data_IF_857014827631
#
_entry.id   IF_857014827631
#
_cell.length_a   1.000
_cell.length_b   1.000
_cell.length_c   1.000
_cell.angle_alpha   90.00
_cell.angle_beta   90.00
_cell.angle_gamma   90.00
#
_symmetry.space_group_name_H-M   'P 1'
#
loop_
_entity.id
_entity.type
_entity.pdbx_description
1 polymer ?
#
# COMPACT_ATOMS: atom_id res chain seq x y z
N UNK A 1 -5.09 -16.59 -32.47
CA UNK A 1 -4.78 -17.76 -32.94
C UNK A 1 -3.90 -17.67 -31.75
N UNK A 2 -3.72 -19.07 -31.25
CA UNK A 2 -3.50 -18.96 -29.43
C UNK A 2 -2.24 -18.98 -30.01
N UNK A 3 -1.49 -18.18 -28.94
CA UNK A 3 -0.21 -18.40 -28.70
C UNK A 3 1.36 -19.29 -27.60
N UNK A 4 1.62 -19.69 -28.45
CA UNK A 4 2.30 -20.75 -27.53
C UNK A 4 3.26 -20.48 -27.13
N UNK A 5 4.34 -19.73 -27.46
CA UNK A 5 5.28 -18.52 -26.85
C UNK A 5 4.46 -18.06 -25.69
N UNK A 6 3.38 -17.31 -25.65
CA UNK A 6 3.47 -16.86 -24.53
C UNK A 6 2.60 -17.64 -23.19
N UNK A 7 1.92 -18.68 -23.96
CA UNK A 7 0.90 -19.68 -23.01
C UNK A 7 2.27 -20.13 -22.06
N UNK A 8 3.60 -20.62 -22.60
CA UNK A 8 4.77 -21.37 -21.72
C UNK A 8 5.47 -20.34 -20.86
N UNK A 9 5.50 -18.95 -21.59
CA UNK A 9 5.66 -17.95 -20.71
C UNK A 9 5.09 -17.97 -19.27
N UNK A 10 3.83 -17.78 -19.69
CA UNK A 10 2.78 -17.19 -18.35
C UNK A 10 2.83 -18.38 -17.64
N UNK A 11 2.72 -19.90 -18.09
CA UNK A 11 2.49 -20.96 -17.38
C UNK A 11 3.77 -20.85 -16.14
N UNK A 12 5.48 -20.45 -16.86
CA UNK A 12 6.62 -20.73 -15.84
C UNK A 12 6.64 -19.40 -15.33
N UNK A 13 5.91 -18.33 -15.28
CA UNK A 13 5.65 -17.32 -14.25
C UNK A 13 5.18 -17.88 -13.14
N UNK A 14 3.58 -18.25 -13.99
CA UNK A 14 2.74 -18.69 -12.66
C UNK A 14 3.40 -19.30 -12.01
N UNK A 15 3.76 -20.53 -12.17
CA UNK A 15 4.55 -21.20 -11.62
C UNK A 15 5.72 -20.72 -10.36
N UNK A 16 6.93 -20.33 -10.70
CA UNK A 16 7.53 -19.15 -10.01
C UNK A 16 7.34 -18.34 -9.29
N UNK A 17 6.28 -17.34 -9.75
CA UNK A 17 5.71 -16.76 -8.69
C UNK A 17 4.84 -17.36 -7.47
N UNK A 18 4.07 -18.70 -7.91
CA UNK A 18 3.60 -19.48 -6.93
C UNK A 18 4.77 -20.87 -6.11
N UNK A 19 5.69 -20.64 -6.47
CA UNK A 19 6.72 -21.48 -5.99
C UNK A 19 6.14 -22.94 -6.20
N UNK A 20 5.65 -23.78 -7.20
CA UNK A 20 5.71 -24.84 -8.00
C UNK A 20 6.81 -24.79 -9.02
N UNK A 21 7.07 -26.39 -8.20
CA UNK A 21 7.85 -27.40 -9.09
C UNK A 21 6.79 -28.38 -10.20
N UNK A 22 7.28 -28.49 -11.15
CA UNK A 22 6.79 -29.40 -11.99
C UNK A 22 5.81 -30.66 -11.91
N UNK A 23 6.43 -31.26 -10.39
CA UNK A 23 5.97 -32.03 -9.34
C UNK A 23 4.82 -31.53 -8.63
N UNK A 24 5.11 -30.71 -8.14
CA UNK A 24 3.74 -30.07 -7.32
C UNK A 24 2.48 -29.61 -8.67
N UNK A 25 2.52 -28.41 -9.56
CA UNK A 25 2.16 -28.57 -10.41
C UNK A 25 1.27 -30.17 -10.68
N UNK A 26 1.94 -31.05 -11.71
CA UNK A 26 1.63 -32.58 -11.65
C UNK A 26 0.20 -32.89 -10.54
N UNK A 27 0.78 -32.92 -9.28
CA UNK A 27 0.14 -33.44 -8.11
C UNK A 27 -1.40 -32.78 -8.35
N UNK A 28 -1.33 -30.60 -8.51
CA UNK A 28 -2.50 -30.13 -7.96
C UNK A 28 -3.20 -30.59 -9.10
N UNK A 29 -2.74 -30.63 -10.66
CA UNK A 29 -3.48 -31.05 -11.99
C UNK A 29 -4.37 -32.38 -11.48
N UNK A 30 -3.58 -33.31 -10.72
CA UNK A 30 -4.14 -34.95 -10.52
C UNK A 30 -3.91 -35.27 -12.09
N UNK A 31 -2.39 -35.02 -12.25
CA UNK A 31 -1.75 -35.11 -14.13
C UNK A 31 -0.68 -35.72 -13.80
N UNK A 32 -0.40 -36.73 -14.69
CA UNK A 32 1.47 -37.13 -15.18
C UNK A 32 2.50 -35.94 -14.68
N UNK A 33 3.43 -36.18 -14.41
CA UNK A 33 4.40 -35.20 -14.34
C UNK A 33 5.52 -35.15 -15.68
N UNK A 34 5.07 -36.46 -16.54
CA UNK A 34 5.70 -36.12 -17.82
C UNK A 34 4.82 -35.15 -18.70
N UNK A 35 3.56 -35.19 -18.77
CA UNK A 35 2.31 -34.83 -19.18
C UNK A 35 2.55 -33.23 -19.06
N UNK A 36 3.27 -32.65 -17.97
CA UNK A 36 3.07 -31.22 -17.17
C UNK A 36 4.18 -31.11 -18.08
N UNK A 37 5.40 -31.90 -17.68
CA UNK A 37 6.49 -31.69 -18.90
C UNK A 37 6.61 -31.16 -20.13
N UNK A 38 5.71 -32.12 -20.96
CA UNK A 38 5.27 -31.91 -21.96
C UNK A 38 5.01 -30.61 -22.43
N UNK A 39 4.01 -29.62 -21.68
CA UNK A 39 3.59 -28.46 -22.45
C UNK A 39 4.15 -27.75 -21.43
N UNK A 40 5.09 -27.83 -20.36
CA UNK A 40 5.75 -26.42 -20.10
C UNK A 40 7.48 -26.59 -19.99
N UNK A 41 8.01 -27.01 -21.37
CA UNK A 41 9.23 -27.80 -22.10
C UNK A 41 9.72 -26.43 -22.58
N UNK A 42 10.73 -26.05 -23.42
CA UNK A 42 11.21 -25.04 -24.41
C UNK A 42 10.93 -25.53 -25.59
N UNK A 43 10.77 -26.58 -26.23
CA UNK A 43 10.10 -26.98 -27.29
C UNK A 43 9.09 -27.53 -27.67
N UNK A 44 8.11 -26.91 -26.82
CA UNK A 44 6.62 -27.56 -27.26
C UNK A 44 5.60 -26.87 -28.24
N UNK A 45 5.05 -27.09 -28.84
CA UNK A 45 3.81 -26.49 -29.46
C UNK A 45 2.35 -27.03 -29.10
N UNK A 46 2.50 -27.56 -27.90
CA UNK A 46 1.04 -28.01 -27.46
C UNK A 46 0.43 -27.45 -26.33
N UNK A 47 -0.83 -27.43 -26.57
CA UNK A 47 -1.45 -26.94 -24.98
C UNK A 47 -2.00 -28.50 -24.47
N UNK A 48 -2.06 -28.19 -23.35
CA UNK A 48 -3.04 -29.01 -22.67
C UNK A 48 -4.47 -29.26 -23.06
N UNK A 49 -5.10 -30.66 -22.75
CA UNK A 49 -6.74 -30.06 -22.86
C UNK A 49 -7.64 -29.29 -22.48
N UNK A 50 -9.19 -28.58 -23.01
CA UNK A 50 -9.72 -27.75 -22.50
C UNK A 50 -9.93 -28.19 -20.73
N UNK A 51 -9.83 -29.38 -20.54
CA UNK A 51 -10.45 -29.25 -18.63
C UNK A 51 -9.13 -29.05 -18.09
N UNK A 52 -7.51 -29.55 -18.59
CA UNK A 52 -6.51 -29.51 -17.88
C UNK A 52 -6.12 -27.60 -17.60
N UNK A 53 -6.76 -26.76 -18.84
CA UNK A 53 -6.50 -25.26 -19.19
C UNK A 53 -7.42 -24.53 -18.02
N UNK A 54 -8.86 -25.42 -18.08
CA UNK A 54 -9.97 -24.56 -16.77
C UNK A 54 -8.82 -24.65 -15.30
N UNK A 55 -8.54 -26.40 -15.14
CA UNK A 55 -7.70 -26.49 -13.70
C UNK A 55 -6.37 -25.34 -13.69
N UNK A 56 -6.37 -25.58 -14.94
CA UNK A 56 -5.00 -24.31 -14.44
C UNK A 56 -4.71 -22.71 -14.61
N UNK A 57 -6.38 -22.44 -15.24
CA UNK A 57 -6.44 -21.04 -14.70
C UNK A 57 -7.18 -21.16 -13.49
N UNK A 58 -7.82 -21.93 -12.84
CA UNK A 58 -8.39 -21.91 -11.55
C UNK A 58 -7.60 -22.42 -10.81
N UNK A 59 -6.15 -23.19 -10.53
CA UNK A 59 -5.29 -23.19 -9.70
C UNK A 59 -4.16 -22.02 -9.71
N UNK A 60 -4.02 -21.25 -10.90
CA UNK A 60 -3.12 -19.90 -10.55
C UNK A 60 -3.95 -18.77 -10.54
N UNK A 61 -5.38 -18.82 -10.56
CA UNK A 61 -6.35 -17.85 -10.08
C UNK A 61 -6.06 -16.50 -11.35
N UNK A 62 -6.46 -17.13 -12.61
CA UNK A 62 -6.02 -16.53 -13.86
C UNK A 62 -7.10 -16.47 -14.82
N UNK A 63 -7.82 -15.63 -15.41
CA UNK A 63 -8.87 -16.57 -16.65
C UNK A 63 -8.34 -17.20 -18.01
N UNK A 64 -8.99 -17.76 -18.66
CA UNK A 64 -8.14 -18.36 -18.99
C UNK A 64 -7.93 -18.02 -20.66
N UNK A 65 -8.12 -17.29 -21.14
CA UNK A 65 -7.76 -16.07 -22.28
C UNK A 65 -6.00 -15.75 -21.94
N UNK A 66 -5.75 -15.89 -20.70
CA UNK A 66 -4.28 -15.08 -20.51
C UNK A 66 -3.65 -16.34 -20.52
N UNK A 67 -3.80 -17.97 -20.23
CA UNK A 67 -3.17 -18.51 -20.78
C UNK A 67 -3.17 -19.00 -22.44
N UNK A 68 -4.23 -18.33 -23.02
CA UNK A 68 -4.07 -18.37 -24.50
C UNK A 68 -3.16 -17.44 -25.40
N UNK A 69 -2.58 -16.50 -24.10
CA UNK A 69 -2.57 -15.37 -25.36
C UNK A 69 -3.25 -14.18 -25.54
N UNK A 70 -4.43 -14.47 -25.68
CA UNK A 70 -5.37 -13.59 -25.93
C UNK A 70 -5.48 -12.45 -25.06
N UNK A 71 -5.31 -12.49 -24.13
CA UNK A 71 -4.95 -11.16 -23.42
C UNK A 71 -3.69 -11.13 -22.46
N UNK A 72 -3.64 -9.30 -21.84
CA UNK A 72 -2.57 -8.99 -21.81
C UNK A 72 -2.51 -9.24 -20.27
N UNK A 73 -3.17 -9.50 -19.10
CA UNK A 73 -3.59 -9.43 -17.67
C UNK A 73 -4.24 -10.36 -17.55
N UNK A 74 -4.29 -11.13 -16.45
CA UNK A 74 -4.52 -12.09 -15.65
C UNK A 74 -6.00 -12.09 -15.77
N UNK A 75 -6.71 -11.29 -15.60
CA UNK A 75 -8.39 -10.92 -14.98
C UNK A 75 -8.79 -9.92 -16.46
N UNK A 76 -9.71 -10.30 -16.83
CA UNK A 76 -10.49 -9.21 -18.27
C UNK A 76 -11.10 -7.76 -17.28
N UNK A 77 -11.42 -8.43 -15.97
CA UNK A 77 -12.01 -7.11 -15.37
C UNK A 77 -11.38 -6.09 -15.24
N UNK A 78 -10.01 -6.27 -14.84
CA UNK A 78 -8.90 -5.15 -14.44
C UNK A 78 -8.28 -4.77 -15.61
N UNK A 79 -8.53 -5.09 -16.60
CA UNK A 79 -7.56 -4.55 -18.04
C UNK A 79 -8.42 -2.92 -18.17
N UNK A 80 -9.44 -2.80 -17.92
CA UNK A 80 -10.44 -1.56 -18.21
C UNK A 80 -9.47 -0.65 -17.05
N UNK A 81 -9.55 -0.88 -15.67
CA UNK A 81 -8.95 -0.06 -14.41
C UNK A 81 -7.28 0.08 -15.40
N UNK A 82 -6.41 -0.65 -15.51
CA UNK A 82 -5.43 -0.67 -15.97
C UNK A 82 -5.30 0.06 -17.14
N UNK A 83 -5.90 0.13 -17.91
CA UNK A 83 -5.85 0.75 -19.50
C UNK A 83 -6.17 2.82 -19.40
N UNK A 84 -6.81 2.57 -18.40
CA UNK A 84 -7.22 3.59 -18.06
C UNK A 84 -6.41 4.85 -17.44
N UNK A 85 -5.76 4.26 -16.22
CA UNK A 85 -5.32 4.78 -15.36
C UNK A 85 -3.95 4.77 -15.28
N UNK A 86 -3.21 3.48 -16.12
CA UNK A 86 -1.82 3.23 -15.88
C UNK A 86 -1.10 2.47 -14.61
N UNK A 87 -2.16 2.13 -13.96
CA UNK A 87 -1.85 1.33 -12.91
C UNK A 87 -1.37 -0.08 -12.90
N UNK A 88 -0.47 -0.94 -12.15
CA UNK A 88 -0.30 -2.21 -12.13
C UNK A 88 -1.40 -2.80 -12.11
N UNK A 89 -1.05 -4.30 -12.49
CA UNK A 89 -2.11 -5.58 -12.30
C UNK A 89 -1.97 -5.79 -11.24
N UNK A 90 -1.30 -5.58 -10.01
CA UNK A 90 -1.15 -5.94 -8.82
C UNK A 90 -1.83 -4.56 -7.97
N UNK A 91 -2.02 -3.60 -8.45
CA UNK A 91 -2.57 -2.10 -7.89
C UNK A 91 -4.21 -2.53 -8.24
N UNK A 92 -4.46 -3.14 -9.68
CA UNK A 92 -5.94 -2.93 -10.26
C UNK A 92 -6.83 -4.26 -9.24
N UNK A 93 -6.12 -5.04 -9.32
CA UNK A 93 -6.21 -6.40 -7.94
C UNK A 93 -6.68 -5.71 -6.59
N UNK A 94 -5.77 -5.01 -6.33
CA UNK A 94 -5.80 -4.69 -4.75
C UNK A 94 -6.85 -3.47 -4.91
N UNK A 95 -7.28 -2.45 -6.02
CA UNK A 95 -8.26 -1.70 -6.18
C UNK A 95 -9.61 -2.15 -6.52
N UNK A 96 -9.78 -3.22 -6.97
CA UNK A 96 -10.99 -4.60 -7.60
C UNK A 96 -11.53 -5.05 -6.02
N UNK A 97 -10.67 -4.87 -4.86
CA UNK A 97 -11.07 -6.50 -3.68
C UNK A 97 -10.88 -5.35 -2.35
N UNK A 98 -10.72 -3.58 -3.12
CA UNK A 98 -10.51 -2.80 -1.67
C UNK A 98 -11.62 -2.66 -0.94
N UNK A 99 -12.56 -2.06 -1.80
CA UNK A 99 -14.29 -2.12 -1.31
C UNK A 99 -14.76 -3.06 -0.43
N UNK A 100 -14.51 -3.96 -0.97
CA UNK A 100 -14.99 -5.43 0.00
C UNK A 100 -13.99 -6.00 1.51
N UNK A 101 -12.83 -5.99 1.22
CA UNK A 101 -11.71 -6.24 1.82
C UNK A 101 -11.64 -5.08 3.52
N UNK A 102 -11.45 -3.57 2.67
CA UNK A 102 -11.06 -2.22 3.26
C UNK A 102 -12.46 -1.74 3.18
N UNK A 103 -13.55 -1.44 3.31
CA UNK A 103 -14.42 -0.31 3.43
C UNK A 103 -13.61 0.55 3.70
N UNK A 104 -12.86 1.42 4.40
CA UNK A 104 -12.75 2.40 5.13
C UNK A 104 -11.46 3.15 4.12
N UNK A 105 -10.45 2.17 3.96
CA UNK A 105 -9.64 2.61 2.98
C UNK A 105 -10.18 2.86 1.75
N UNK A 106 -11.06 2.41 1.34
CA UNK A 106 -11.94 2.05 -0.30
C UNK A 106 -12.62 4.10 0.12
N UNK A 107 -13.21 4.56 1.53
CA UNK A 107 -13.92 5.61 0.84
C UNK A 107 -13.03 6.99 1.11
N UNK A 108 -11.49 6.45 2.35
CA UNK A 108 -10.95 7.57 2.04
C UNK A 108 -10.21 7.45 0.66
N UNK A 109 -9.94 6.63 -0.37
CA UNK A 109 -9.72 6.66 -1.64
C UNK A 109 -10.47 7.32 -2.39
N UNK A 110 -11.73 6.79 -2.44
CA UNK A 110 -12.90 7.80 -3.24
C UNK A 110 -12.95 9.49 -2.79
N UNK A 111 -12.81 9.70 -1.32
CA UNK A 111 -13.02 11.11 -0.69
C UNK A 111 -11.63 11.91 -1.65
N UNK A 112 -10.49 10.73 -1.72
CA UNK A 112 -9.10 11.93 -1.86
C UNK A 112 -9.00 12.08 -3.39
N UNK A 113 -9.76 11.25 -4.31
CA UNK A 113 -9.88 10.97 -5.41
C UNK A 113 -11.75 12.00 -6.57
N UNK A 114 -12.46 11.90 -5.51
CA UNK A 114 -13.50 12.12 -6.18
C UNK A 114 -13.96 13.95 -6.28
N UNK A 115 -15.17 14.07 -5.51
CA UNK A 115 -15.32 15.27 -6.20
C UNK A 115 -14.78 16.61 -5.72
N UNK A 116 -13.58 16.63 -5.10
CA UNK A 116 -12.62 17.96 -5.26
C UNK A 116 -11.31 17.41 -5.13
N UNK A 117 -10.67 16.72 -6.26
CA UNK A 117 -9.42 15.92 -6.54
C UNK A 117 -7.90 16.78 -5.78
N UNK A 118 -8.13 18.03 -5.91
CA UNK A 118 -7.52 18.84 -5.46
C UNK A 118 -6.53 18.61 -4.37
N UNK A 119 -7.29 18.35 -3.40
CA UNK A 119 -7.01 18.52 -2.02
C UNK A 119 -5.96 16.76 -1.55
N UNK A 120 -6.20 15.77 -2.49
CA UNK A 120 -5.58 14.45 -2.71
C UNK A 120 -4.79 14.83 -3.45
N UNK A 121 -4.85 14.97 -4.77
CA UNK A 121 -3.94 15.22 -5.24
C UNK A 121 -2.56 15.89 -5.03
N UNK A 122 -2.63 17.27 -4.25
CA UNK A 122 -1.74 18.07 -3.63
C UNK A 122 -1.08 16.91 -2.57
N UNK A 123 -2.30 16.16 -1.78
CA UNK A 123 -1.40 15.48 -0.61
C UNK A 123 -0.44 14.30 -1.60
N UNK A 124 -0.98 13.45 -2.01
CA UNK A 124 -0.29 12.47 -3.28
C UNK A 124 1.28 13.22 -3.89
N UNK A 125 0.87 14.56 -4.19
CA UNK A 125 2.29 15.16 -4.68
C UNK A 125 3.52 14.76 -3.31
N UNK A 126 2.50 16.22 -2.36
CA UNK A 126 3.89 16.15 -1.42
C UNK A 126 4.07 14.55 -0.83
N UNK A 127 3.45 13.86 -0.83
CA UNK A 127 3.79 12.44 -0.27
C UNK A 127 4.75 11.68 -1.58
N UNK A 128 4.98 11.81 -2.90
CA UNK A 128 5.65 11.30 -3.65
C UNK A 128 7.08 12.38 -3.54
N UNK A 129 6.82 13.22 -3.32
CA UNK A 129 8.72 14.30 -2.83
C UNK A 129 8.98 13.65 -1.55
N UNK A 130 8.56 13.56 -0.74
CA UNK A 130 8.94 13.07 0.87
C UNK A 130 8.98 11.46 0.58
N UNK A 131 9.07 10.57 0.00
CA UNK A 131 9.10 9.34 -0.02
C UNK A 131 10.40 8.95 -1.21
N UNK A 132 10.07 9.56 -2.39
CA UNK A 132 10.56 9.24 -3.77
C UNK A 132 11.61 10.75 -4.16
N UNK A 133 11.51 11.31 -3.32
CA UNK A 133 12.49 12.16 -3.59
C UNK A 133 13.95 12.02 -3.74
N UNK A 134 14.37 11.64 -4.97
CA UNK A 134 16.13 11.47 -5.13
C UNK A 134 16.41 12.96 -5.15
N UNK A 135 17.46 12.97 -3.89
CA UNK A 135 17.66 15.08 -3.99
C UNK A 135 18.91 14.87 -4.52
N UNK A 136 19.70 13.54 -4.58
CA UNK A 136 21.22 13.59 -4.64
C UNK A 136 21.80 13.51 -5.79
N UNK A 137 21.48 13.80 -6.75
CA UNK A 137 22.34 14.91 -8.23
C UNK A 137 22.68 16.13 -8.39
N UNK A 138 23.50 16.16 -6.88
CA UNK A 138 24.20 17.80 -6.52
C UNK A 138 25.59 17.38 -6.66
N UNK A 139 26.21 18.13 -8.07
CA UNK A 139 27.65 18.58 -7.67
C UNK A 139 28.16 19.14 -6.83
N UNK A 140 28.36 18.57 -5.51
CA UNK A 140 29.01 19.05 -5.12
C UNK A 140 29.26 18.60 -3.61
N UNK A 141 30.07 17.95 -2.86
CA UNK A 141 30.44 17.03 -1.88
C UNK A 141 30.88 17.98 -0.55
N UNK A 142 30.10 18.66 0.05
CA UNK A 142 30.00 19.00 1.21
C UNK A 142 28.93 18.46 2.08
N UNK A 143 28.69 16.98 2.58
CA UNK A 143 27.49 16.66 3.23
C UNK A 143 26.39 16.84 3.89
N UNK A 144 25.87 18.09 3.42
CA UNK A 144 24.70 18.83 4.05
C UNK A 144 23.68 19.72 3.10
N UNK A 145 24.38 20.13 2.12
CA UNK A 145 23.59 20.91 0.87
C UNK A 145 23.21 20.70 -0.24
N UNK A 146 22.10 20.62 -0.66
CA UNK A 146 21.77 20.75 -2.04
C UNK A 146 22.17 22.13 -2.88
N UNK A 147 23.22 21.93 -4.00
CA UNK A 147 23.15 23.29 -4.94
C UNK A 147 22.39 22.30 -6.12
N UNK A 148 21.07 23.40 -5.81
CA UNK A 148 20.28 23.24 -7.60
C UNK A 148 20.81 23.91 -8.44
N UNK A 149 21.09 23.27 -9.24
CA UNK A 149 21.73 23.35 -10.78
C UNK A 149 20.19 24.32 -11.63
N UNK A 150 20.32 25.41 -11.14
CA UNK A 150 19.47 26.62 -12.24
C UNK A 150 20.45 26.75 -13.31
N UNK A 151 19.59 26.77 -14.50
CA UNK A 151 20.24 26.94 -15.60
C UNK A 151 19.88 28.60 -15.91
N UNK A 152 19.42 29.32 -14.99
CA UNK A 152 18.51 30.41 -15.10
C UNK A 152 19.66 31.69 -14.54
N UNK A 153 20.93 31.24 -13.87
CA UNK A 153 22.36 32.43 -14.13
C UNK A 153 21.45 33.41 -12.74
N UNK A 154 20.84 32.96 -11.71
CA UNK A 154 20.63 32.96 -10.31
C UNK A 154 21.75 32.59 -9.85
N UNK A 155 22.90 32.97 -8.48
CA UNK A 155 23.65 32.07 -7.90
C UNK A 155 22.53 31.34 -6.88
N UNK A 156 22.70 29.88 -7.10
CA UNK A 156 21.70 28.98 -6.52
C UNK A 156 21.38 28.94 -4.57
N UNK A 157 20.17 29.03 -4.37
CA UNK A 157 20.03 28.92 -2.93
C UNK A 157 20.39 27.02 -2.39
N UNK A 158 21.60 27.16 -1.63
CA UNK A 158 21.67 25.79 -1.18
C UNK A 158 21.05 25.08 0.18
N UNK A 159 20.34 24.41 -0.11
CA UNK A 159 19.25 23.46 0.92
C UNK A 159 19.62 22.76 1.77
N UNK A 160 19.19 22.20 3.27
CA UNK A 160 19.91 21.32 3.88
C UNK A 160 18.74 20.24 3.34
N UNK A 161 19.12 18.86 3.16
CA UNK A 161 18.09 18.04 2.92
C UNK A 161 17.21 17.72 4.27
N UNK A 162 17.74 17.72 5.26
CA UNK A 162 16.98 17.95 6.52
C UNK A 162 16.32 18.61 6.97
N UNK A 163 16.18 20.35 6.70
CA UNK A 163 15.19 21.44 6.47
C UNK A 163 14.16 21.08 5.47
N UNK A 164 14.63 20.77 4.22
CA UNK A 164 13.84 20.11 2.84
C UNK A 164 12.80 18.89 3.34
N UNK A 165 12.99 18.04 4.01
CA UNK A 165 12.35 16.88 4.78
C UNK A 165 11.52 17.40 5.61
N UNK A 166 11.94 18.40 6.61
CA UNK A 166 11.18 19.00 7.55
C UNK A 166 9.98 20.15 7.00
N UNK A 167 10.53 20.67 5.83
CA UNK A 167 9.13 21.29 5.41
C UNK A 167 8.51 20.84 4.36
N UNK A 168 8.66 19.39 3.76
CA UNK A 168 7.74 18.47 3.24
C UNK A 168 6.73 18.30 4.14
N UNK A 169 7.03 17.70 5.43
CA UNK A 169 6.77 17.37 6.42
C UNK A 169 5.53 18.19 6.61
N UNK A 170 6.09 19.09 7.29
CA UNK A 170 5.29 20.48 7.63
C UNK A 170 3.89 20.82 6.59
N UNK A 171 4.40 20.94 5.26
CA UNK A 171 3.46 20.80 3.91
C UNK A 171 2.10 19.75 4.12
N UNK A 172 2.82 18.69 4.74
CA UNK A 172 1.96 17.22 5.03
C UNK A 172 0.80 17.43 5.41
N UNK A 173 1.52 17.64 6.59
CA UNK A 173 0.60 18.12 8.27
C UNK A 173 -0.59 19.30 7.79
N UNK A 174 0.23 20.48 7.36
CA UNK A 174 -1.14 21.42 7.08
C UNK A 174 -2.01 20.74 5.83
N UNK A 175 -1.84 19.86 4.69
CA UNK A 175 -2.53 19.45 3.64
C UNK A 175 -3.54 18.63 4.45
N UNK A 176 -3.15 17.55 5.33
CA UNK A 176 -3.76 16.64 6.66
C UNK A 176 -5.18 17.42 7.34
N UNK A 177 -4.46 18.51 8.11
CA UNK A 177 -5.53 19.54 8.47
C UNK A 177 -6.39 19.54 7.45
N UNK A 178 -6.45 20.35 6.46
CA UNK A 178 -6.76 21.02 5.28
C UNK A 178 -8.12 19.89 5.19
N UNK A 179 -7.66 18.77 4.43
CA UNK A 179 -8.31 17.72 4.24
C UNK A 179 -9.59 17.15 5.53
N UNK A 180 -9.03 17.64 6.59
CA UNK A 180 -9.60 16.95 8.13
C UNK A 180 -10.42 17.65 7.98
N UNK A 181 -10.69 18.87 7.73
CA UNK A 181 -11.85 20.20 8.05
C UNK A 181 -12.81 20.00 6.67
N UNK A 182 -12.90 19.61 5.96
CA UNK A 182 -13.18 19.13 4.66
C UNK A 182 -14.03 18.07 5.02
N UNK A 183 -13.43 17.39 5.49
CA UNK A 183 -14.27 15.83 6.01
C UNK A 183 -15.12 15.88 6.90
N UNK A 184 -14.96 16.85 8.16
CA UNK A 184 -15.78 17.24 8.92
C UNK A 184 -17.17 17.60 8.14
N UNK A 185 -17.06 18.30 7.69
CA UNK A 185 -18.48 18.68 6.55
C UNK A 185 -19.00 17.64 5.71
N UNK A 186 -18.58 16.55 5.43
CA UNK A 186 -19.09 16.07 5.13
C UNK A 186 -19.12 14.52 5.44
N UNK A 187 -19.33 14.09 7.35
CA UNK A 187 -18.91 13.33 8.05
C UNK A 187 -19.87 11.96 7.42
N UNK A 188 -21.16 11.94 6.99
CA UNK A 188 -22.29 11.62 6.97
C UNK A 188 -21.91 10.47 5.50
N UNK A 189 -20.97 10.90 4.96
CA UNK A 189 -21.04 10.18 3.59
C UNK A 189 -19.72 9.66 3.43
N UNK A 190 -18.27 9.56 4.18
CA UNK A 190 -17.11 9.68 4.97
C UNK A 190 -16.61 8.91 5.88
N UNK A 191 -17.59 8.72 7.12
CA UNK A 191 -17.19 9.11 8.46
C UNK A 191 -18.06 8.12 9.15
N UNK A 192 -17.27 7.56 9.62
CA UNK A 192 -17.96 6.63 11.29
C UNK A 192 -17.71 7.78 12.68
N UNK A 193 -18.57 7.66 13.02
CA UNK A 193 -18.73 8.42 14.73
C UNK A 193 -17.46 7.44 15.19
N UNK A 194 -18.10 6.59 15.35
CA UNK A 194 -17.08 5.43 16.62
C UNK A 194 -16.37 4.74 15.84
N UNK A 195 -15.29 4.28 16.41
CA UNK A 195 -14.31 3.21 15.85
C UNK A 195 -14.83 1.33 16.11
N UNK A 196 -15.15 0.78 15.41
CA UNK A 196 -15.38 -0.77 15.07
C UNK A 196 -14.23 -1.09 16.72
N UNK A 197 -14.60 -2.22 17.76
CA UNK A 197 -13.66 -3.15 18.56
C UNK A 197 -12.50 -3.40 18.17
N UNK A 198 -12.35 -3.88 16.84
CA UNK A 198 -11.11 -3.79 16.08
C UNK A 198 -10.37 -2.87 16.37
N UNK A 199 -10.74 -1.96 15.55
CA UNK A 199 -10.35 -1.56 15.31
C UNK A 199 -9.30 -0.18 16.36
N UNK A 200 -10.38 -0.34 17.25
CA UNK A 200 -9.83 0.49 18.87
C UNK A 200 -8.87 -0.09 19.05
N UNK A 201 -8.82 -1.79 18.84
CA UNK A 201 -8.08 -2.18 19.66
C UNK A 201 -6.70 -2.57 18.67
N UNK A 202 -6.64 -1.97 17.54
CA UNK A 202 -5.84 -1.66 16.86
C UNK A 202 -5.18 -0.33 17.52
N UNK A 203 -5.73 0.48 17.58
CA UNK A 203 -5.22 1.31 17.71
C UNK A 203 -4.46 1.74 19.41
N UNK A 204 -5.04 0.89 20.19
CA UNK A 204 -4.41 0.73 21.52
C UNK A 204 -3.02 -0.11 21.13
N UNK A 205 -2.88 -1.28 20.55
CA UNK A 205 -1.55 -1.36 20.27
C UNK A 205 -0.57 -0.63 20.01
N UNK A 206 -1.13 -0.50 18.47
CA UNK A 206 0.17 0.50 18.02
C UNK A 206 0.56 1.99 19.11
N UNK A 207 -0.13 2.33 19.64
CA UNK A 207 -0.05 3.51 20.47
C UNK A 207 0.43 2.99 21.93
N UNK A 208 0.75 1.63 22.48
CA UNK A 208 1.48 1.10 23.44
C UNK A 208 2.71 1.17 22.58
N UNK A 209 3.25 0.68 21.39
CA UNK A 209 4.47 0.68 20.66
C UNK A 209 5.21 1.76 20.74
N UNK A 210 4.48 2.94 20.35
CA UNK A 210 5.04 4.14 20.12
C UNK A 210 5.48 4.64 21.33
N UNK A 211 4.49 4.61 23.01
CA UNK A 211 4.83 4.79 24.52
C UNK A 211 6.63 3.94 24.45
N UNK A 212 6.49 2.95 23.90
CA UNK A 212 7.39 1.76 24.22
C UNK A 212 8.92 2.64 24.02
N UNK A 213 8.83 2.81 22.19
CA UNK A 213 9.66 3.72 21.53
C UNK A 213 10.06 5.13 22.03
N UNK A 214 8.91 5.82 22.98
CA UNK A 214 9.15 6.95 23.07
C UNK A 214 10.22 7.32 24.41
N UNK A 215 9.80 6.36 25.48
CA UNK A 215 10.09 5.70 26.69
C UNK A 215 11.88 5.30 26.59
N UNK A 216 11.99 4.33 25.89
CA UNK A 216 13.15 4.31 25.42
C UNK A 216 14.49 5.60 24.77
N UNK A 217 13.80 6.04 24.18
CA UNK A 217 14.01 6.78 23.17
C UNK A 217 14.52 8.26 24.35
N UNK A 218 13.55 8.62 25.48
CA UNK A 218 13.87 9.25 26.79
C UNK A 218 15.09 8.51 27.34
N UNK A 219 15.33 7.77 27.55
CA UNK A 219 16.62 6.61 28.21
C UNK A 219 17.71 7.07 27.48
N UNK A 220 17.93 6.75 26.23
CA UNK A 220 19.22 6.99 24.93
C UNK A 220 19.54 7.96 24.95
N UNK A 221 18.56 9.58 25.11
CA UNK A 221 19.03 10.64 25.30
C UNK A 221 19.56 11.32 26.29
N UNK A 222 20.25 10.78 27.27
CA UNK A 222 19.70 10.71 28.93
C UNK A 222 20.79 12.72 29.26
N UNK A 223 21.34 12.76 28.20
CA UNK A 223 22.18 14.27 28.32
C UNK A 223 21.68 14.92 27.15
N UNK A 224 20.61 14.94 26.73
CA UNK A 224 19.86 16.12 25.61
C UNK A 224 18.52 16.66 25.95
N UNK A 225 18.45 17.19 27.00
CA UNK A 225 17.28 17.90 27.43
C UNK A 225 16.64 17.67 26.29
N UNK A 226 16.75 18.79 25.13
CA UNK A 226 15.75 19.34 24.14
C UNK A 226 15.19 18.03 23.56
N UNK A 227 15.93 16.70 23.75
CA UNK A 227 15.34 15.77 22.72
C UNK A 227 14.96 14.94 24.21
N UNK A 228 15.45 15.19 25.30
CA UNK A 228 14.28 14.15 26.53
C UNK A 228 12.93 14.91 26.73
N UNK A 229 12.90 16.16 26.30
CA UNK A 229 11.66 17.05 26.66
C UNK A 229 11.20 16.68 25.14
N UNK A 230 11.25 16.73 24.16
CA UNK A 230 10.26 15.61 23.03
C UNK A 230 9.93 14.94 23.02
N UNK A 231 10.30 14.13 24.13
CA UNK A 231 9.62 12.97 23.56
C UNK A 231 9.10 12.84 24.34
N UNK A 232 9.14 13.60 26.08
CA UNK A 232 8.19 13.39 26.94
C UNK A 232 6.72 13.82 26.66
N UNK A 233 7.19 15.17 26.05
CA UNK A 233 5.61 15.74 25.32
C UNK A 233 4.72 14.50 24.72
N UNK A 234 5.65 13.96 23.79
CA UNK A 234 4.81 13.06 22.98
C UNK A 234 4.22 11.50 23.63
N UNK A 235 5.43 10.81 24.94
CA UNK A 235 4.91 10.26 25.84
C UNK A 235 3.62 10.59 26.61
N UNK A 236 3.55 12.27 26.81
CA UNK A 236 2.27 12.63 27.95
C UNK A 236 1.19 12.33 26.69
N UNK A 237 0.96 12.58 25.33
CA UNK A 237 0.18 13.05 24.27
C UNK A 237 -0.28 11.32 24.24
N UNK A 238 0.47 10.31 23.96
CA UNK A 238 -0.08 8.99 23.48
C UNK A 238 -0.27 8.79 25.11
N UNK A 239 0.01 8.68 26.24
CA UNK A 239 -0.57 8.30 27.23
C UNK A 239 -2.32 8.44 27.47
N UNK A 240 -1.88 9.65 27.20
CA UNK A 240 -3.76 10.08 27.20
C UNK A 240 -4.73 9.94 25.92
N UNK A 241 -3.58 9.39 24.54
CA UNK A 241 -4.62 8.59 23.97
C UNK A 241 -4.98 7.50 24.09
N UNK A 242 -3.77 6.66 24.74
CA UNK A 242 -4.18 5.25 25.37
C UNK A 242 -5.35 4.97 26.30
N UNK A 243 -5.59 6.07 27.37
CA UNK A 243 -6.79 5.84 28.05
C UNK A 243 -8.10 6.20 27.66
N UNK A 244 -8.30 6.85 27.02
CA UNK A 244 -9.30 7.58 25.81
C UNK A 244 -9.71 6.15 25.49
N UNK A 245 -9.03 5.37 24.76
CA UNK A 245 -9.32 3.95 23.97
C UNK A 245 -9.73 3.00 24.78
N UNK A 246 -8.52 2.46 25.77
CA UNK A 246 -9.09 1.61 26.92
C UNK A 246 -10.38 1.94 27.48
N UNK A 247 -10.20 3.70 27.99
CA UNK A 247 -11.90 3.41 28.16
C UNK A 247 -13.45 3.10 27.49
N UNK A 248 -13.25 3.67 26.08
CA UNK A 248 -14.13 3.22 24.89
C UNK A 248 -14.04 1.61 25.00
N UNK A 249 -13.19 1.30 24.86
CA UNK A 249 -13.24 -0.27 24.99
C UNK A 249 -13.79 -1.24 26.45
N UNK A 250 -13.51 -0.77 27.31
CA UNK A 250 -14.44 -0.70 28.63
C UNK A 250 -15.62 -0.30 28.61
N UNK A 251 -15.97 0.69 28.30
CA UNK A 251 -17.83 1.33 28.56
C UNK A 251 -18.55 0.82 27.33
N UNK A 252 -18.26 0.26 26.33
CA UNK A 252 -18.90 0.26 25.04
C UNK A 252 -18.83 -1.03 24.22
N UNK A 253 -18.12 -1.80 24.45
CA UNK A 253 -17.62 -3.09 24.49
C UNK A 253 -17.07 -4.56 25.23
N UNK A 254 -17.04 -3.54 26.68
CA UNK A 254 -16.83 -4.65 27.62
C UNK A 254 -18.35 -5.41 28.66
N UNK A 255 -19.16 -4.47 28.56
CA UNK A 255 -20.86 -4.89 29.02
C UNK A 255 -21.33 -6.14 27.88
N UNK A 256 -21.45 -7.04 28.03
CA UNK A 256 -22.75 -7.99 27.85
C UNK A 256 -24.19 -8.20 28.41
N UNK A 257 -24.85 -7.19 28.13
CA UNK A 257 -26.14 -7.33 28.19
C UNK A 257 -26.49 -5.77 28.43
N UNK A 258 -27.50 -5.21 27.68
CA UNK A 258 -29.10 -4.57 27.84
C UNK A 258 -29.73 -4.11 25.85
N UNK A 259 -29.90 -5.12 25.69
CA UNK A 259 -31.71 -5.74 25.24
C UNK A 259 -31.79 -5.65 23.93
N UNK A 260 -32.53 -6.83 23.81
CA UNK A 260 -33.34 -6.62 22.19
C UNK A 260 -33.57 -6.39 21.31
#
# INVERSE_FOLDING_TARGET
MPNYSDFKMRISELRDQSGYTQEDLAEKLNYSVSGVKRWTRESTTHFPNQDTMISLANIFNVDIGYLYGDQKYRHISEQRIIDLTGLSEISAENLSKLKAENPQAFAMLDYLLGDKPEKGINLLFLLYHYLFGNYQKIKGFDNHIIDLVEDTGFGGVALDISDLNAALKTMIDKQIYSIKTDIDSKRKDYGKDIPAKDEAELVVKQIQAEIALAKSNIEKHNGDKRQQEFWRERLSTYEQILKRYQKLLETRYSNPKEGE
#
